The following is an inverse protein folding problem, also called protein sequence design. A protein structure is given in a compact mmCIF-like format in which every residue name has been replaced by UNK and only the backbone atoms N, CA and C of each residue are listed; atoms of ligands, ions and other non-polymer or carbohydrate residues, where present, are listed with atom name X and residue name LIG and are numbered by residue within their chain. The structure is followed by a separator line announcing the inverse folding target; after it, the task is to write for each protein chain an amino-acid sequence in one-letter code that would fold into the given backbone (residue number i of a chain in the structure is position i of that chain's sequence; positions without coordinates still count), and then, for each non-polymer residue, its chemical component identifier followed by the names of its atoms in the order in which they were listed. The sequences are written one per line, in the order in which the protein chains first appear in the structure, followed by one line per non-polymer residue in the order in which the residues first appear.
data_IF_875745289186
#
_entry.id   IF_875745289186
#
_cell.length_a   1.000
_cell.length_b   1.000
_cell.length_c   1.000
_cell.angle_alpha   90.00
_cell.angle_beta   90.00
_cell.angle_gamma   90.00
#
_symmetry.space_group_name_H-M   'P 1'
#
loop_
_entity.id
_entity.type
_entity.pdbx_description
1 polymer ?
#
# COMPACT_ATOMS: atom_id res chain seq x y z
N UNK A 1 -33.16 -37.64 35.57
CA UNK A 1 -33.08 -37.53 34.08
C UNK A 1 -32.32 -38.00 33.30
N UNK A 2 -32.04 -38.63 32.45
CA UNK A 2 -31.03 -39.21 31.31
C UNK A 2 -30.60 -38.61 30.29
N UNK A 3 -29.67 -38.22 29.73
CA UNK A 3 -29.26 -37.43 28.76
C UNK A 3 -29.56 -38.16 27.61
N UNK A 4 -29.79 -38.22 26.40
CA UNK A 4 -29.65 -38.70 25.11
C UNK A 4 -28.59 -38.95 24.70
N UNK A 5 -27.97 -40.18 23.95
CA UNK A 5 -26.75 -40.56 23.35
C UNK A 5 -26.86 -39.79 22.10
N UNK A 6 -26.93 -38.90 21.63
CA UNK A 6 -27.39 -38.58 20.33
C UNK A 6 -26.49 -37.35 19.96
N UNK A 7 -26.32 -36.42 21.21
CA UNK A 7 -25.51 -35.14 21.22
C UNK A 7 -24.22 -35.63 21.48
N UNK A 8 -23.52 -36.58 21.63
CA UNK A 8 -22.09 -37.30 21.89
C UNK A 8 -21.34 -37.46 20.23
N UNK A 9 -22.60 -37.86 18.96
CA UNK A 9 -22.11 -38.39 17.78
C UNK A 9 -21.93 -37.19 16.83
N UNK A 10 -22.24 -36.27 17.00
CA UNK A 10 -22.41 -34.54 15.95
C UNK A 10 -20.54 -34.31 16.29
N UNK A 11 -19.90 -34.16 17.56
CA UNK A 11 -18.92 -33.19 17.73
C UNK A 11 -17.48 -34.40 17.04
N UNK A 12 -17.65 -35.54 16.65
CA UNK A 12 -16.85 -36.79 16.57
C UNK A 12 -16.98 -36.34 14.88
N UNK A 13 -18.02 -35.46 14.15
CA UNK A 13 -17.90 -35.41 12.41
C UNK A 13 -17.18 -34.24 12.30
N UNK A 14 -16.78 -33.32 12.93
CA UNK A 14 -15.63 -31.92 12.52
C UNK A 14 -14.24 -32.63 13.27
N UNK A 15 -14.28 -33.51 13.27
CA UNK A 15 -12.67 -34.06 14.04
C UNK A 15 -11.68 -34.48 12.81
N UNK A 16 -12.43 -34.73 11.55
CA UNK A 16 -11.63 -34.68 10.45
C UNK A 16 -11.32 -33.44 9.23
N UNK A 17 -11.70 -31.83 10.07
CA UNK A 17 -11.37 -30.97 9.28
C UNK A 17 -9.33 -31.13 9.58
N UNK A 18 -8.78 -31.45 8.01
CA UNK A 18 -7.24 -30.92 8.49
C UNK A 18 -7.06 -30.05 8.79
N UNK A 19 -5.91 -30.43 9.80
CA UNK A 19 -5.27 -29.58 10.45
C UNK A 19 -4.63 -28.78 9.23
N UNK A 20 -4.71 -27.75 8.26
CA UNK A 20 -3.92 -26.86 8.33
C UNK A 20 -2.81 -25.94 9.45
N UNK A 21 -1.69 -26.88 9.38
CA UNK A 21 -1.08 -26.28 9.86
C UNK A 21 -0.71 -24.79 10.01
N UNK A 22 -0.80 -23.73 11.04
CA UNK A 22 -0.65 -22.34 10.82
C UNK A 22 0.96 -22.32 9.92
N UNK A 23 0.47 -21.59 8.49
CA UNK A 23 1.77 -21.68 7.81
C UNK A 23 1.86 -20.20 8.08
N UNK A 24 3.29 -19.99 7.65
CA UNK A 24 3.55 -18.44 7.65
C UNK A 24 4.44 -18.34 6.11
N UNK A 25 3.48 -17.95 4.67
CA UNK A 25 3.75 -17.23 3.96
C UNK A 25 4.42 -15.97 3.74
N UNK A 26 5.79 -16.07 3.25
CA UNK A 26 6.64 -14.89 3.01
C UNK A 26 6.88 -14.50 1.37
N UNK A 27 6.21 -13.88 1.04
CA UNK A 27 6.34 -13.42 -0.36
C UNK A 27 7.28 -11.81 -0.40
N UNK A 28 8.56 -12.45 -1.13
CA UNK A 28 9.45 -10.86 -1.37
C UNK A 28 9.29 -11.06 -2.73
N UNK A 29 9.07 -9.40 -3.39
CA UNK A 29 9.27 -8.92 -4.71
C UNK A 29 9.58 -8.10 -4.91
N UNK A 30 10.09 -7.33 -6.22
CA UNK A 30 11.01 -6.26 -7.04
C UNK A 30 9.77 -6.34 -8.14
N UNK A 31 9.36 -5.03 -8.23
CA UNK A 31 8.80 -4.74 -9.15
C UNK A 31 9.09 -3.80 -10.44
N UNK A 32 8.91 -3.98 -11.99
CA UNK A 32 10.07 -3.02 -12.77
C UNK A 32 9.71 -1.59 -12.33
N UNK A 33 10.51 -1.04 -12.88
CA UNK A 33 10.12 0.64 -12.79
C UNK A 33 8.86 0.89 -13.81
N UNK A 34 8.03 1.45 -13.32
CA UNK A 34 6.71 2.34 -13.76
C UNK A 34 6.28 3.41 -13.61
N UNK A 35 5.69 4.16 -14.71
CA UNK A 35 4.68 5.55 -15.02
C UNK A 35 4.15 5.54 -13.27
N UNK A 36 4.32 6.90 -12.61
CA UNK A 36 3.76 7.15 -11.07
C UNK A 36 2.33 8.51 -11.88
N UNK A 37 1.45 8.32 -11.71
CA UNK A 37 0.68 9.37 -11.75
C UNK A 37 -0.08 10.23 -10.83
N UNK A 38 0.03 11.32 -11.17
CA UNK A 38 -0.44 12.08 -10.11
C UNK A 38 -0.12 13.33 -10.18
N UNK A 39 0.29 14.09 -8.95
CA UNK A 39 0.51 15.38 -8.89
C UNK A 39 0.95 15.58 -7.08
N UNK A 40 2.17 16.74 -7.23
CA UNK A 40 2.21 17.56 -5.64
C UNK A 40 2.01 19.06 -5.95
N UNK A 41 1.16 19.39 -5.16
CA UNK A 41 0.93 20.85 -5.02
C UNK A 41 0.81 21.44 -3.32
N UNK A 42 1.84 22.80 -3.78
CA UNK A 42 1.72 23.14 -2.10
C UNK A 42 1.79 24.88 -2.44
N UNK A 43 0.49 25.43 -1.93
CA UNK A 43 0.28 26.75 -2.04
C UNK A 43 -0.69 27.24 -0.60
N UNK A 44 0.34 28.62 0.02
CA UNK A 44 0.04 29.25 0.50
C UNK A 44 -1.33 30.14 0.30
N UNK A 45 -1.09 30.84 -0.66
CA UNK A 45 -2.34 31.72 -0.77
C UNK A 45 -3.82 31.59 -1.43
N UNK A 46 -3.32 30.39 -2.68
CA UNK A 46 -4.40 29.93 -3.50
C UNK A 46 -4.57 27.77 -3.30
N UNK A 47 -5.74 27.51 -4.06
CA UNK A 47 -6.00 26.07 -4.16
C UNK A 47 -4.62 25.12 -5.09
N UNK A 48 -4.20 24.53 -4.22
CA UNK A 48 -2.91 23.77 -4.75
C UNK A 48 -3.13 24.00 -6.56
N UNK A 49 -2.20 24.43 -7.18
CA UNK A 49 -1.77 23.92 -8.22
C UNK A 49 -0.95 22.54 -8.71
N UNK A 50 -1.25 21.40 -8.73
CA UNK A 50 -0.33 20.32 -8.49
C UNK A 50 0.47 20.48 -9.96
N UNK A 51 1.58 20.02 -9.55
CA UNK A 51 2.68 20.12 -10.50
C UNK A 51 2.38 18.48 -11.21
N UNK A 52 2.40 18.13 -11.90
CA UNK A 52 2.05 16.11 -12.34
C UNK A 52 3.40 15.66 -11.47
N UNK A 53 3.16 15.02 -11.64
CA UNK A 53 4.72 13.86 -11.68
C UNK A 53 5.46 14.01 -13.10
N UNK A 54 4.51 13.86 -13.62
CA UNK A 54 5.72 13.93 -15.27
C UNK A 54 6.65 15.01 -15.72
N UNK A 55 5.88 16.28 -15.32
CA UNK A 55 6.17 17.82 -15.21
C UNK A 55 7.73 17.65 -14.21
N UNK A 56 7.05 17.24 -12.99
CA UNK A 56 8.48 17.15 -12.38
C UNK A 56 9.60 15.72 -12.74
N UNK A 57 9.53 15.23 -13.64
CA UNK A 57 10.30 14.13 -14.12
C UNK A 57 10.50 12.83 -13.25
N UNK A 58 9.46 12.51 -12.73
CA UNK A 58 9.33 11.65 -11.58
C UNK A 58 9.12 10.18 -12.38
N UNK A 59 9.03 10.02 -13.89
CA UNK A 59 8.76 8.89 -14.71
C UNK A 59 9.14 7.75 -14.15
N UNK A 60 10.25 7.80 -14.12
CA UNK A 60 11.36 6.56 -13.80
C UNK A 60 11.58 6.47 -12.18
N UNK A 61 10.91 5.20 -12.04
CA UNK A 61 11.35 4.84 -10.63
C UNK A 61 12.88 4.25 -10.20
N UNK A 62 13.41 4.74 -9.46
CA UNK A 62 14.72 4.37 -9.02
C UNK A 62 15.16 3.11 -8.53
N UNK A 63 14.51 3.34 -7.44
CA UNK A 63 14.42 1.61 -7.00
C UNK A 63 12.66 1.35 -6.34
N UNK A 64 12.61 0.00 -6.66
CA UNK A 64 11.56 -0.65 -5.72
C UNK A 64 11.45 -1.85 -4.61
N UNK A 65 11.51 -2.03 -3.43
CA UNK A 65 10.96 -3.36 -2.80
C UNK A 65 10.17 -3.28 -2.06
N UNK A 66 9.29 -4.84 -2.25
CA UNK A 66 8.03 -4.86 -1.61
C UNK A 66 8.57 -6.26 -1.02
N UNK A 67 7.63 -6.53 0.17
CA UNK A 67 7.09 -7.62 0.61
C UNK A 67 5.58 -7.72 0.92
N UNK A 68 5.05 -9.24 1.24
CA UNK A 68 3.63 -9.58 2.06
C UNK A 68 4.43 -11.10 3.09
N UNK A 69 3.68 -10.97 4.19
CA UNK A 69 3.24 -12.18 5.49
C UNK A 69 2.16 -12.68 5.00
N UNK A 70 2.00 -12.99 5.09
CA UNK A 70 0.26 -14.35 5.10
C UNK A 70 0.58 -15.24 5.82
N UNK A 71 -0.48 -14.68 7.08
CA UNK A 71 -0.45 -15.94 8.41
C UNK A 71 -2.02 -16.53 7.83
N UNK A 72 -2.21 -17.71 7.52
CA UNK A 72 -3.75 -18.29 7.58
C UNK A 72 -3.88 -18.73 8.82
N UNK A 73 -5.12 -18.73 9.36
CA UNK A 73 -5.58 -19.08 10.41
C UNK A 73 -6.87 -19.83 10.16
N UNK A 74 -7.57 -20.69 11.19
CA UNK A 74 -8.73 -21.51 10.93
C UNK A 74 -9.87 -20.96 10.02
N UNK A 75 -10.20 -19.72 10.79
CA UNK A 75 -10.92 -19.24 10.03
C UNK A 75 -11.18 -17.14 9.83
N UNK A 76 -9.36 -17.35 9.61
CA UNK A 76 -8.91 -15.55 9.57
C UNK A 76 -8.00 -15.82 9.07
N UNK A 77 -7.20 -14.69 8.50
CA UNK A 77 -6.23 -14.45 7.50
C UNK A 77 -5.64 -13.29 7.91
N UNK A 78 -4.26 -13.15 8.34
CA UNK A 78 -3.42 -12.09 8.64
C UNK A 78 -2.82 -11.56 7.84
N UNK A 79 -2.72 -10.58 7.08
CA UNK A 79 -1.60 -10.17 6.14
C UNK A 79 -0.55 -8.94 6.40
N UNK A 80 0.14 -8.77 6.47
CA UNK A 80 1.37 -7.80 6.70
C UNK A 80 1.50 -7.38 5.53
N UNK A 81 2.17 -6.10 4.82
CA UNK A 81 2.68 -5.52 3.79
C UNK A 81 4.03 -4.95 3.96
N UNK A 82 4.66 -4.21 3.04
CA UNK A 82 5.50 -3.15 3.23
C UNK A 82 5.68 -3.27 1.73
N UNK A 83 5.64 -1.96 1.03
CA UNK A 83 6.22 -1.13 0.29
C UNK A 83 6.90 -0.05 0.41
N UNK A 84 8.43 0.04 -0.12
CA UNK A 84 9.28 1.42 -0.77
C UNK A 84 9.47 1.58 -1.87
N UNK A 85 9.13 2.96 -2.15
CA UNK A 85 9.40 3.31 -3.50
C UNK A 85 9.78 4.57 -3.61
N UNK A 86 11.12 4.64 -4.48
CA UNK A 86 12.19 5.94 -4.66
C UNK A 86 12.08 6.58 -5.98
N UNK A 87 11.99 7.69 -6.42
CA UNK A 87 12.00 8.64 -7.40
C UNK A 87 12.37 9.72 -8.03
N UNK A 88 13.57 9.50 -8.75
CA UNK A 88 14.19 11.01 -8.67
C UNK A 88 14.26 11.42 -9.99
N UNK A 89 14.09 12.53 -9.89
CA UNK A 89 14.01 13.35 -11.88
C UNK A 89 14.33 14.85 -11.92
N UNK A 90 14.73 15.53 -13.17
CA UNK A 90 14.64 16.74 -13.20
C UNK A 90 13.37 17.09 -13.87
N UNK A 91 12.99 18.21 -13.84
CA UNK A 91 11.53 18.66 -14.40
C UNK A 91 11.57 20.18 -14.69
N UNK A 92 10.20 20.76 -14.81
CA UNK A 92 10.13 21.53 -14.75
C UNK A 92 9.01 22.12 -13.58
N UNK A 93 8.84 22.82 -12.96
CA UNK A 93 7.65 23.77 -12.08
C UNK A 93 6.53 23.76 -12.61
N UNK A 94 5.14 23.47 -12.62
CA UNK A 94 4.16 23.46 -13.60
C UNK A 94 3.12 25.08 -12.37
N UNK A 95 3.51 25.00 -11.32
CA UNK A 95 2.77 25.80 -10.72
C UNK A 95 3.99 26.36 -9.55
N UNK A 96 3.64 27.39 -8.69
CA UNK A 96 4.59 28.22 -7.76
C UNK A 96 4.87 27.26 -6.36
N UNK A 97 5.87 26.55 -5.93
CA UNK A 97 6.02 26.29 -4.93
C UNK A 97 6.99 26.61 -4.09
N UNK A 98 5.99 26.91 -3.00
CA UNK A 98 6.33 27.66 -1.54
C UNK A 98 6.35 26.58 -0.41
N UNK A 99 7.95 26.34 0.39
CA UNK A 99 7.97 25.53 1.51
C UNK A 99 8.42 26.22 2.34
N UNK A 100 8.12 26.61 3.55
CA UNK A 100 8.72 27.48 4.71
C UNK A 100 8.76 28.75 4.26
N UNK A 101 10.05 29.40 4.30
CA UNK A 101 10.73 30.21 3.63
C UNK A 101 11.19 30.54 2.50
N UNK A 102 11.12 29.58 1.32
CA UNK A 102 11.75 28.92 0.37
C UNK A 102 10.64 28.96 -0.97
N UNK A 103 10.98 29.92 -1.87
CA UNK A 103 9.73 30.11 -2.85
C UNK A 103 10.58 29.71 -4.18
N UNK A 104 10.07 28.45 -5.31
CA UNK A 104 10.50 28.48 -6.24
C UNK A 104 9.78 28.92 -7.31
N UNK A 105 9.17 29.51 -8.37
CA UNK A 105 8.53 30.17 -9.42
C UNK A 105 8.29 29.06 -10.13
N UNK A 106 7.19 29.38 -10.72
CA UNK A 106 6.44 28.74 -11.79
C UNK A 106 7.63 28.56 -12.63
N UNK A 107 7.49 27.19 -14.05
CA UNK A 107 8.72 27.21 -15.04
C UNK A 107 9.94 27.48 -14.10
N UNK A 108 10.46 27.08 -13.23
CA UNK A 108 11.72 27.01 -12.90
C UNK A 108 12.03 25.69 -12.92
N UNK A 109 13.17 25.16 -13.27
CA UNK A 109 13.99 23.50 -13.38
C UNK A 109 14.40 23.36 -12.36
N UNK A 110 13.98 22.14 -11.80
CA UNK A 110 13.99 21.74 -10.40
C UNK A 110 14.47 19.98 -10.80
N UNK A 111 15.22 20.09 -9.64
CA UNK A 111 15.47 18.40 -9.56
C UNK A 111 14.92 17.76 -8.14
N UNK A 112 13.88 16.99 -8.30
CA UNK A 112 13.34 16.40 -7.56
C UNK A 112 13.06 14.79 -6.89
N UNK A 113 12.67 14.30 -5.91
CA UNK A 113 12.99 13.15 -5.04
C UNK A 113 11.83 13.28 -4.13
N UNK A 114 11.24 11.68 -4.73
CA UNK A 114 9.88 11.76 -3.96
C UNK A 114 10.09 10.47 -3.36
N UNK A 115 9.89 9.55 -2.10
CA UNK A 115 9.76 8.88 -1.33
C UNK A 115 8.46 8.34 -0.76
N UNK A 116 7.69 7.22 -1.69
CA UNK A 116 6.96 6.42 -0.88
C UNK A 116 6.80 5.28 -0.15
N UNK A 117 6.20 4.77 0.84
CA UNK A 117 6.56 3.82 1.57
C UNK A 117 5.22 3.89 2.37
N UNK A 118 4.78 2.27 1.64
CA UNK A 118 3.45 1.92 2.83
C UNK A 118 3.66 0.70 3.52
N UNK A 119 3.25 0.64 4.48
CA UNK A 119 2.96 -0.74 5.30
C UNK A 119 1.72 -0.82 5.76
N UNK A 120 0.94 -2.35 6.02
CA UNK A 120 -0.19 -2.70 5.78
C UNK A 120 -0.19 -3.58 6.87
N UNK A 121 -1.07 -4.04 7.74
CA UNK A 121 -1.63 -4.43 8.75
C UNK A 121 -2.96 -5.01 8.10
N UNK A 122 -3.29 -6.48 7.89
CA UNK A 122 -4.83 -6.90 7.79
C UNK A 122 -5.40 -7.55 8.61
N UNK A 123 -6.16 -7.82 9.07
CA UNK A 123 -7.19 -9.18 9.63
C UNK A 123 -8.67 -9.43 9.27
N UNK A 124 -8.52 -10.36 8.56
CA UNK A 124 -9.94 -10.85 7.70
C UNK A 124 -10.34 -11.74 8.34
N UNK A 125 -11.56 -12.02 8.94
CA UNK A 125 -12.48 -13.15 8.85
C UNK A 125 -12.87 -14.01 7.90
N UNK A 126 -12.77 -15.41 7.58
CA UNK A 126 -13.75 -16.30 6.46
C UNK A 126 -15.24 -16.35 6.83
N UNK A 127 -15.40 -15.83 5.47
CA UNK A 127 -17.27 -15.62 5.71
C UNK A 127 -18.09 -17.07 5.13
N UNK A 128 -16.69 -17.56 4.26
CA UNK A 128 -17.46 -18.83 3.52
C UNK A 128 -15.87 -19.54 3.43
N UNK A 129 -16.21 -20.60 4.30
CA UNK A 129 -14.97 -21.25 4.77
C UNK A 129 -15.14 -22.78 3.40
N UNK A 130 -14.46 -22.66 2.71
CA UNK A 130 -14.88 -23.94 1.65
C UNK A 130 -13.38 -24.82 1.52
N UNK A 131 -13.30 -25.64 1.07
CA UNK A 131 -11.90 -26.61 0.85
C UNK A 131 -11.11 -25.87 0.03
N UNK A 132 -11.32 -25.03 -1.07
CA UNK A 132 -10.67 -24.38 -2.37
C UNK A 132 -10.73 -23.08 -1.85
N UNK A 133 -11.82 -22.38 -1.58
CA UNK A 133 -12.37 -21.07 -1.45
C UNK A 133 -12.19 -20.14 -0.11
N UNK A 134 -11.57 -19.09 0.21
CA UNK A 134 -11.62 -18.14 1.09
C UNK A 134 -12.47 -16.59 0.53
N UNK A 135 -13.30 -16.46 1.48
CA UNK A 135 -13.87 -14.98 0.81
C UNK A 135 -13.87 -14.42 2.28
N UNK A 136 -12.84 -13.32 2.78
CA UNK A 136 -13.04 -12.81 3.94
C UNK A 136 -13.24 -11.40 3.65
N UNK A 137 -13.80 -10.64 4.70
CA UNK A 137 -13.94 -9.42 5.19
C UNK A 137 -13.28 -9.15 6.77
N UNK A 138 -13.03 -7.67 6.39
CA UNK A 138 -11.67 -7.46 7.52
C UNK A 138 -11.28 -5.60 7.90
N UNK A 139 -10.73 -5.34 8.80
CA UNK A 139 -9.95 -4.43 8.92
C UNK A 139 -8.34 -4.42 8.79
N UNK A 140 -7.87 -3.38 8.25
CA UNK A 140 -6.45 -2.89 8.14
C UNK A 140 -6.17 -1.90 8.95
N UNK A 141 -4.90 -1.73 9.05
CA UNK A 141 -4.22 -0.42 9.82
C UNK A 141 -3.25 -0.18 8.72
N UNK A 142 -3.17 1.09 8.14
CA UNK A 142 -2.02 1.14 7.43
C UNK A 142 -1.28 2.06 8.06
N UNK A 143 0.00 2.16 7.15
CA UNK A 143 1.47 3.33 7.58
C UNK A 143 1.39 4.03 6.11
N UNK A 144 1.03 5.32 5.75
CA UNK A 144 1.98 5.76 4.61
C UNK A 144 3.13 7.03 5.19
N UNK A 145 4.18 6.80 4.29
CA UNK A 145 5.65 7.70 4.47
C UNK A 145 5.31 8.45 3.42
N UNK A 146 5.13 9.92 3.08
CA UNK A 146 5.62 10.50 2.17
C UNK A 146 6.89 11.64 2.18
N UNK A 147 7.76 11.11 1.57
CA UNK A 147 8.86 12.37 1.25
C UNK A 147 8.93 12.89 0.31
N UNK A 148 8.87 14.48 0.14
CA UNK A 148 9.34 15.19 -1.31
C UNK A 148 10.27 16.13 -1.35
N UNK A 149 11.50 16.11 -2.26
CA UNK A 149 12.78 17.23 -2.13
C UNK A 149 12.18 17.55 -3.39
N UNK A 150 12.30 18.97 -2.92
CA UNK A 150 12.25 19.99 -4.56
C UNK A 150 13.77 20.53 -4.28
N UNK A 151 14.58 20.73 -5.62
CA UNK A 151 15.85 21.82 -5.37
C UNK A 151 15.48 22.55 -7.22
N UNK A 152 15.64 23.96 -6.68
CA UNK A 152 15.29 24.58 -7.75
C UNK A 152 17.30 24.75 -8.55
N UNK A 153 17.35 24.07 -10.02
CA UNK A 153 18.48 24.14 -10.52
C UNK A 153 18.70 24.90 -11.65
N UNK A 154 17.68 25.96 -11.51
CA UNK A 154 18.03 26.82 -12.27
C UNK A 154 19.20 28.21 -12.42
N UNK A 155 19.91 28.40 -13.73
CA UNK A 155 21.00 29.39 -13.10
C UNK A 155 20.93 30.16 -12.26
N UNK A 156 20.93 30.21 -11.10
CA UNK A 156 21.40 31.52 -9.99
C UNK A 156 19.97 31.41 -8.97
N UNK A 157 19.49 29.78 -8.91
CA UNK A 157 18.60 29.22 -8.51
C UNK A 157 18.76 29.17 -6.98
N UNK A 158 18.20 29.49 -5.77
CA UNK A 158 18.73 28.98 -4.52
C UNK A 158 17.57 28.28 -3.57
N UNK A 159 16.74 28.36 -4.06
CA UNK A 159 15.37 27.39 -3.48
C UNK A 159 15.83 25.42 -3.65
N UNK A 160 15.40 25.26 -2.13
CA UNK A 160 15.41 24.23 -2.15
C UNK A 160 14.40 23.86 -1.02
N UNK A 161 13.40 22.69 -0.88
CA UNK A 161 12.93 21.96 0.03
C UNK A 161 13.39 20.74 0.75
N UNK A 162 13.94 20.19 1.40
CA UNK A 162 13.88 18.72 2.42
C UNK A 162 12.57 18.34 2.42
N UNK A 163 11.82 16.98 2.27
CA UNK A 163 10.85 16.60 2.35
C UNK A 163 10.58 16.64 4.04
N UNK A 164 9.48 16.84 4.38
CA UNK A 164 9.33 16.07 5.87
C UNK A 164 8.49 14.80 5.94
N UNK A 165 9.44 13.87 6.68
CA UNK A 165 8.81 12.85 7.08
C UNK A 165 7.13 13.07 7.53
N UNK A 166 6.00 12.98 7.08
CA UNK A 166 4.85 13.11 7.09
C UNK A 166 4.16 11.62 6.98
N UNK A 167 4.10 11.02 8.23
CA UNK A 167 3.69 10.04 8.98
C UNK A 167 1.61 9.82 8.76
N UNK A 168 0.98 9.21 8.12
CA UNK A 168 -0.60 8.96 7.92
C UNK A 168 -1.15 7.98 8.63
N UNK A 169 -1.51 7.14 9.66
CA UNK A 169 -1.77 6.04 9.98
C UNK A 169 -3.57 6.03 9.49
N UNK A 170 -3.74 4.94 9.16
CA UNK A 170 -5.32 4.95 7.96
C UNK A 170 -6.07 3.98 8.48
N UNK A 171 -6.93 3.68 9.44
CA UNK A 171 -7.86 2.42 9.26
C UNK A 171 -8.61 2.14 8.43
N UNK A 172 -8.39 0.75 7.85
CA UNK A 172 -8.64 0.82 6.85
C UNK A 172 -10.04 -0.72 6.47
N UNK A 173 -11.07 -0.63 5.53
CA UNK A 173 -11.95 -1.79 5.14
C UNK A 173 -11.05 -2.68 4.91
N UNK A 174 -10.77 -4.20 4.86
CA UNK A 174 -10.33 -4.96 3.83
C UNK A 174 -11.28 -6.15 3.52
N UNK A 175 -10.65 -6.76 2.26
CA UNK A 175 -11.60 -7.40 1.78
C UNK A 175 -10.58 -8.57 0.71
N UNK A 176 -10.98 -10.16 0.87
CA UNK A 176 -9.83 -10.81 0.49
C UNK A 176 -10.81 -12.22 -0.28
N UNK A 177 -10.00 -12.96 -1.12
CA UNK A 177 -10.90 -13.43 -2.11
C UNK A 177 -9.30 -14.60 -2.45
N UNK A 178 -9.48 -15.80 -2.20
CA UNK A 178 -8.52 -16.32 -2.47
C UNK A 178 -9.05 -18.24 -2.77
N UNK A 179 -8.25 -18.70 -3.50
CA UNK A 179 -8.47 -19.95 -4.41
C UNK A 179 -7.21 -20.95 -4.27
N UNK A 180 -7.50 -22.20 -3.43
CA UNK A 180 -6.11 -23.16 -3.68
C UNK A 180 -6.98 -24.41 -4.10
N UNK A 181 -5.86 -24.91 -4.63
CA UNK A 181 -6.08 -26.18 -5.58
C UNK A 181 -4.46 -26.83 -5.55
N UNK A 182 -3.89 -27.57 -4.62
CA UNK A 182 -2.95 -28.32 -4.83
C UNK A 182 -1.61 -27.21 -4.38
N UNK A 183 -0.78 -27.37 -5.63
CA UNK A 183 0.82 -26.47 -5.06
C UNK A 183 0.27 -25.06 -6.01
N UNK A 184 -1.10 -24.82 -6.38
CA UNK A 184 -1.89 -23.61 -7.15
C UNK A 184 -2.55 -22.62 -6.37
N UNK A 185 -1.93 -21.46 -5.58
CA UNK A 185 -2.89 -20.27 -5.12
C UNK A 185 -2.84 -19.15 -5.71
N UNK A 186 -4.40 -18.73 -5.75
CA UNK A 186 -4.46 -17.49 -6.57
C UNK A 186 -5.19 -16.71 -5.32
N UNK A 187 -4.99 -15.59 -4.94
CA UNK A 187 -5.55 -14.71 -4.34
C UNK A 187 -5.34 -13.64 -4.78
N UNK A 188 -6.98 -12.42 -4.06
CA UNK A 188 -6.89 -10.83 -4.17
C UNK A 188 -7.30 -10.78 -2.77
N UNK A 189 -6.70 -9.20 -2.69
CA UNK A 189 -6.94 -8.29 -1.48
C UNK A 189 -7.01 -7.18 -2.12
N UNK A 190 -8.30 -6.45 -1.53
CA UNK A 190 -8.17 -5.04 -1.04
C UNK A 190 -8.47 -4.41 0.38
N UNK A 191 -7.79 -3.25 0.52
CA UNK A 191 -7.49 -2.07 0.85
C UNK A 191 -8.27 -1.10 0.43
N UNK A 192 -9.45 0.03 1.79
CA UNK A 192 -10.09 0.69 1.32
C UNK A 192 -10.05 1.59 2.55
N UNK A 193 -9.69 3.29 2.47
CA UNK A 193 -10.24 4.31 3.29
C UNK A 193 -10.82 5.40 2.60
N UNK A 194 -11.60 5.96 3.04
CA UNK A 194 -12.04 7.18 2.83
C UNK A 194 -12.25 8.40 3.99
N UNK A 195 -11.30 9.04 4.96
CA UNK A 195 -11.57 9.81 5.49
C UNK A 195 -11.73 11.06 5.44
N UNK A 196 -12.38 12.24 6.14
CA UNK A 196 -12.37 13.31 6.48
C UNK A 196 -12.26 13.68 8.35
N UNK A 197 -10.91 14.07 7.89
CA UNK A 197 -10.28 14.76 9.46
C UNK A 197 -9.53 16.00 10.05
N UNK A 198 -9.65 16.89 10.66
CA UNK A 198 -9.47 18.10 11.40
C UNK A 198 -8.76 17.64 12.19
N UNK A 199 -6.94 17.49 12.08
CA UNK A 199 -5.91 17.35 12.44
C UNK A 199 -5.34 18.63 12.63
N UNK A 200 -5.38 19.11 14.17
CA UNK A 200 -5.22 19.71 14.61
C UNK A 200 -3.66 21.35 13.93
N UNK A 201 -3.03 20.67 14.12
CA UNK A 201 -1.78 21.52 13.06
C UNK A 201 -1.80 21.33 11.69
N UNK A 202 -2.39 20.36 11.03
CA UNK A 202 -2.74 20.59 9.54
C UNK A 202 -4.14 20.35 9.30
N UNK A 203 -4.70 21.20 10.34
CA UNK A 203 -6.23 21.86 9.44
C UNK A 203 -7.26 20.63 8.95
N UNK A 204 -8.10 20.79 8.10
CA UNK A 204 -8.94 19.84 7.03
C UNK A 204 -8.37 18.89 6.26
N UNK A 205 -8.15 17.65 6.89
CA UNK A 205 -7.75 16.29 5.99
C UNK A 205 -8.69 15.60 5.39
N UNK A 206 -8.99 15.60 3.61
CA UNK A 206 -9.56 14.68 3.36
C UNK A 206 -8.69 13.81 2.74
N UNK A 207 -8.50 12.50 3.04
CA UNK A 207 -7.61 11.15 2.43
C UNK A 207 -8.41 10.42 1.68
N UNK A 208 -8.44 10.08 0.57
CA UNK A 208 -8.80 8.56 0.06
C UNK A 208 -7.44 7.70 -0.07
N UNK A 209 -7.31 6.09 0.16
CA UNK A 209 -6.74 5.19 -0.30
C UNK A 209 -6.77 4.09 -0.45
N UNK A 210 -6.68 3.74 -1.82
CA UNK A 210 -6.83 2.25 -2.30
C UNK A 210 -5.78 1.44 -2.37
N UNK A 211 -5.87 0.11 -1.95
CA UNK A 211 -4.56 -0.94 -2.39
C UNK A 211 -5.15 -2.36 -3.37
N UNK A 212 -5.49 -2.31 -4.31
CA UNK A 212 -5.59 -3.70 -4.58
C UNK A 212 -4.68 -4.50 -5.22
N UNK A 213 -4.45 -6.21 -4.37
CA UNK A 213 -3.69 -6.80 -5.09
C UNK A 213 -3.99 -8.57 -5.43
N UNK A 214 -3.36 -8.76 -6.72
CA UNK A 214 -3.74 -9.72 -7.31
C UNK A 214 -2.49 -10.35 -7.44
N UNK A 215 -2.78 -12.15 -6.73
CA UNK A 215 -1.31 -12.85 -6.39
C UNK A 215 -1.88 -14.33 -7.18
N UNK A 216 -0.58 -14.98 -7.94
CA UNK A 216 -0.67 -16.25 -8.12
C UNK A 216 0.71 -16.71 -7.92
N UNK A 217 0.68 -18.03 -7.20
CA UNK A 217 1.31 -18.42 -6.41
C UNK A 217 1.68 -20.44 -6.56
N UNK A 218 2.83 -20.68 -7.05
CA UNK A 218 2.91 -21.83 -7.25
C UNK A 218 4.15 -22.84 -6.32
N UNK A 219 3.78 -23.24 -5.59
CA UNK A 219 4.49 -24.80 -4.92
C UNK A 219 5.52 -25.19 -5.91
N UNK A 220 6.80 -25.08 -5.59
CA UNK A 220 7.79 -25.64 -6.47
C UNK A 220 8.40 -26.86 -5.83
N UNK A 221 8.59 -26.78 -4.04
CA UNK A 221 9.00 -27.83 -3.39
C UNK A 221 8.35 -27.77 -1.86
N UNK A 222 7.94 -28.69 -1.28
CA UNK A 222 6.93 -28.65 0.02
C UNK A 222 7.62 -29.75 0.97
N UNK A 223 8.17 -29.89 2.31
CA UNK A 223 8.40 -30.46 3.17
C UNK A 223 7.72 -30.28 4.26
N UNK A 224 8.24 -31.29 4.91
CA UNK A 224 7.86 -31.41 6.58
C UNK A 224 8.10 -29.99 7.56
N UNK A 225 9.42 -29.24 7.12
CA UNK A 225 9.84 -28.03 7.65
C UNK A 225 9.80 -27.09 7.15
N UNK A 226 9.33 -26.46 5.68
CA UNK A 226 8.97 -25.65 4.54
C UNK A 226 9.01 -26.22 3.49
N UNK A 227 8.68 -24.79 2.59
CA UNK A 227 8.74 -25.10 1.44
C UNK A 227 8.83 -23.77 0.69
N UNK A 228 9.16 -23.95 -0.87
CA UNK A 228 9.44 -22.76 -1.67
C UNK A 228 8.88 -22.87 -2.74
N UNK A 229 8.06 -21.62 -3.20
CA UNK A 229 7.33 -21.14 -4.22
C UNK A 229 7.86 -20.52 -5.12
N UNK A 230 7.14 -19.94 -6.06
CA UNK A 230 7.47 -18.84 -6.96
C UNK A 230 5.98 -18.09 -6.70
N UNK A 231 5.80 -16.87 -7.16
CA UNK A 231 4.57 -16.05 -7.22
C UNK A 231 4.97 -14.86 -7.91
N UNK A 232 3.38 -14.81 -9.20
CA UNK A 232 3.35 -13.20 -9.73
C UNK A 232 2.22 -12.60 -9.12
N UNK A 233 2.21 -11.67 -9.50
CA UNK A 233 0.86 -10.52 -9.40
C UNK A 233 1.13 -9.60 -10.08
N UNK A 234 -0.06 -8.46 -9.57
CA UNK A 234 -0.07 -7.40 -9.87
C UNK A 234 -0.98 -6.45 -8.98
N UNK A 235 -0.04 -5.28 -8.70
CA UNK A 235 -0.92 -4.75 -7.90
C UNK A 235 -1.37 -2.98 -8.33
N UNK A 236 -2.30 -2.53 -7.48
CA UNK A 236 -2.49 -0.92 -8.05
C UNK A 236 -2.95 -0.42 -6.59
N UNK A 237 -2.96 0.65 -6.63
CA UNK A 237 -2.74 1.36 -5.24
C UNK A 237 -2.71 2.86 -5.92
N UNK A 238 -3.65 3.81 -4.99
CA UNK A 238 -3.88 5.08 -5.06
C UNK A 238 -3.93 5.70 -3.81
N UNK A 239 -3.10 6.89 -3.63
CA UNK A 239 -3.60 7.54 -2.27
C UNK A 239 -4.13 9.02 -2.79
N UNK A 240 -4.77 9.68 -2.31
CA UNK A 240 -5.29 11.15 -2.40
C UNK A 240 -5.52 11.70 -1.35
N UNK A 241 -4.85 12.40 -0.64
CA UNK A 241 -5.06 13.32 0.31
C UNK A 241 -4.63 15.62 -0.20
N UNK A 242 -6.20 15.89 0.23
CA UNK A 242 -6.05 17.26 -0.17
C UNK A 242 -6.22 17.30 1.47
N UNK A 243 -5.65 18.67 1.85
CA UNK A 243 -5.02 19.70 2.74
C UNK A 243 -5.80 21.11 2.79
N UNK A 244 -6.62 21.20 3.70
CA UNK A 244 -7.21 22.73 3.23
C UNK A 244 -7.24 23.41 4.32
N UNK A 245 -7.19 25.07 4.85
CA UNK A 245 -7.78 25.63 5.67
C UNK A 245 -6.42 25.57 6.96
N UNK A 246 -4.80 25.17 6.46
CA UNK A 246 -3.73 25.13 7.15
C UNK A 246 -3.56 26.55 7.42
N UNK A 247 -2.85 27.11 8.42
CA UNK A 247 -2.36 28.62 8.86
C UNK A 247 -1.32 28.49 8.17
N UNK A 248 -0.73 28.02 8.57
CA UNK A 248 1.21 27.73 8.31
C UNK A 248 1.46 27.12 6.56
N UNK A 249 1.19 25.93 5.79
CA UNK A 249 0.84 25.31 4.86
C UNK A 249 -0.08 25.96 3.97
N UNK A 250 -0.97 26.63 4.36
CA UNK A 250 -2.18 26.87 3.11
C UNK A 250 -2.89 25.44 3.16
N UNK A 251 -3.00 25.65 1.47
CA UNK A 251 -3.37 24.14 0.43
C UNK A 251 -2.74 23.51 0.55
N UNK A 252 -2.40 22.25 0.73
CA UNK A 252 -1.88 20.99 -0.21
C UNK A 252 -2.35 20.07 -0.85
N UNK A 253 -1.81 19.55 -1.49
CA UNK A 253 -2.21 18.10 -2.17
C UNK A 253 -1.55 17.21 -2.56
N UNK A 254 -1.65 16.07 -2.29
CA UNK A 254 -0.83 15.08 -3.69
C UNK A 254 -2.05 13.93 -3.82
N UNK A 255 -1.68 13.76 -5.25
CA UNK A 255 -2.14 12.53 -5.92
C UNK A 255 -1.46 11.60 -6.24
N UNK A 256 -1.68 10.24 -5.88
CA UNK A 256 -0.40 9.10 -5.86
C UNK A 256 -1.43 8.05 -6.52
N UNK A 257 -0.89 7.47 -7.68
CA UNK A 257 -1.35 6.04 -8.30
C UNK A 257 -0.67 5.49 -8.73
N UNK A 258 -0.55 4.12 -8.36
CA UNK A 258 0.29 3.20 -9.18
C UNK A 258 -0.24 1.74 -9.64
N UNK A 259 -0.25 1.48 -10.76
CA UNK A 259 -0.44 -0.12 -10.85
C UNK A 259 1.13 -0.97 -11.64
N UNK A 260 1.43 -2.06 -11.46
CA UNK A 260 2.53 -2.71 -11.84
C UNK A 260 2.39 -4.18 -11.33
N UNK A 261 3.12 -5.09 -12.41
CA UNK A 261 3.33 -6.12 -12.32
C UNK A 261 4.89 -6.30 -11.08
N UNK A 262 4.53 -7.46 -10.19
CA UNK A 262 5.63 -7.93 -9.55
C UNK A 262 5.98 -9.70 -9.35
N UNK A 263 7.13 -10.04 -9.36
CA UNK A 263 7.67 -11.40 -9.58
C UNK A 263 8.35 -11.41 -7.86
N UNK A 264 8.23 -12.84 -7.47
CA UNK A 264 9.07 -13.16 -6.39
C UNK A 264 9.29 -14.28 -6.06
N UNK A 265 9.60 -15.05 -4.71
CA UNK A 265 9.90 -16.15 -4.31
C UNK A 265 9.10 -16.20 -3.14
N UNK A 266 7.96 -17.40 -3.01
CA UNK A 266 7.34 -17.50 -1.63
C UNK A 266 8.40 -18.81 -0.52
N UNK A 267 8.19 -18.16 0.77
CA UNK A 267 8.88 -19.09 1.55
C UNK A 267 7.52 -19.99 2.34
N UNK A 268 7.34 -20.71 2.39
CA UNK A 268 6.28 -21.25 3.34
C UNK A 268 7.08 -21.95 4.89
N UNK A 269 6.76 -21.77 6.37
CA UNK A 269 7.14 -22.55 7.36
C UNK A 269 6.13 -23.24 7.65
#
# INVERSE_FOLDING_TARGET
MPMSPIALRLLFLFALVSCRTTGVDVHLFDSQPQDVQGGHGLNQYEAPRLSSFADLGLENVGQSFGGRIDIPQENAHTTLKLISREYAGTGILTGDYTYEHEHIPTGSQVATEFDFTWASWQHTWDLLPSDNWDLGLGLGLGYLSLQTGIEDITPGGTGSSDGDDGWIPAATLAGRLAYHNGPLSVSASLEWLASSLELGSLGQVDAELGDADFLVSYTVFQNSSGGLGLHAGFRDSYVITNISENEEYGNAGIEYRQAYPYFGLSLFF
#
